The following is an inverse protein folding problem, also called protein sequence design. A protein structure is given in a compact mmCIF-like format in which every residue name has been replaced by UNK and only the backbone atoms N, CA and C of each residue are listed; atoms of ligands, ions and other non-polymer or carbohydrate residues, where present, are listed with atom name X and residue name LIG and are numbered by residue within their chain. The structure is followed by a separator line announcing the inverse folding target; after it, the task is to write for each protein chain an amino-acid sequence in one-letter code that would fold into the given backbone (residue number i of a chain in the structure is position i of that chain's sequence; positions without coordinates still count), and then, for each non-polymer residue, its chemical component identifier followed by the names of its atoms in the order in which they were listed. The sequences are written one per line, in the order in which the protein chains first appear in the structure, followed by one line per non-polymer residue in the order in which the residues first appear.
data_IF_664367122722
#
_entry.id   IF_664367122722
#
_cell.length_a   1.000
_cell.length_b   1.000
_cell.length_c   1.000
_cell.angle_alpha   90.00
_cell.angle_beta   90.00
_cell.angle_gamma   90.00
#
_symmetry.space_group_name_H-M   'P 1'
#
loop_
_entity.id
_entity.type
_entity.pdbx_description
1 polymer ?
#
# COMPACT_ATOMS: atom_id res chain seq x y z
N UNK A 1 -5.78 -22.53 -7.08
CA UNK A 1 -6.16 -22.46 -8.17
C UNK A 1 -6.78 -23.34 -9.58
N UNK A 2 -5.88 -24.76 -9.39
CA UNK A 2 -6.40 -25.86 -10.48
C UNK A 2 -7.75 -26.20 -9.84
N UNK A 3 -7.96 -26.51 -8.41
CA UNK A 3 -9.63 -26.90 -8.44
C UNK A 3 -10.44 -25.96 -9.27
N UNK A 4 -10.27 -24.66 -8.58
CA UNK A 4 -11.02 -23.67 -8.94
C UNK A 4 -11.39 -23.44 -10.76
N UNK A 5 -11.20 -23.92 -11.18
CA UNK A 5 -10.79 -23.63 -13.05
C UNK A 5 -11.89 -24.93 -13.19
N UNK A 6 -11.44 -26.13 -12.27
CA UNK A 6 -11.83 -27.48 -13.06
C UNK A 6 -13.22 -28.47 -11.99
N UNK A 7 -13.37 -27.92 -10.97
CA UNK A 7 -14.02 -28.58 -9.80
C UNK A 7 -15.54 -27.88 -9.87
N UNK A 8 -16.44 -28.98 -10.37
CA UNK A 8 -17.85 -28.45 -10.81
C UNK A 8 -18.65 -28.48 -8.89
N UNK A 9 -18.00 -28.75 -8.16
CA UNK A 9 -18.05 -28.31 -6.37
C UNK A 9 -17.14 -27.34 -5.73
N UNK A 10 -17.66 -27.14 -4.68
CA UNK A 10 -17.37 -25.94 -3.81
C UNK A 10 -15.53 -26.39 -3.27
N UNK A 11 -14.60 -25.25 -3.59
CA UNK A 11 -13.78 -25.56 -3.03
C UNK A 11 -13.11 -25.32 -1.76
N UNK A 12 -12.87 -26.23 -0.92
CA UNK A 12 -12.75 -25.87 0.61
C UNK A 12 -10.67 -25.05 0.48
N UNK A 13 -10.41 -23.89 1.50
CA UNK A 13 -9.49 -24.03 1.32
C UNK A 13 -8.81 -24.15 2.73
N UNK A 14 -8.94 -24.97 3.22
CA UNK A 14 -8.52 -25.35 4.52
C UNK A 14 -6.80 -25.70 4.13
N UNK A 15 -6.20 -26.14 2.95
CA UNK A 15 -5.14 -26.50 2.06
C UNK A 15 -3.71 -25.01 2.57
N UNK A 16 -4.82 -24.33 1.88
CA UNK A 16 -4.02 -22.77 1.67
C UNK A 16 -4.26 -22.13 2.83
N UNK A 17 -5.35 -21.80 3.84
CA UNK A 17 -4.54 -21.24 5.52
C UNK A 17 -3.89 -21.96 6.28
N UNK A 18 -3.57 -23.25 6.29
CA UNK A 18 -2.56 -24.33 6.66
C UNK A 18 -1.37 -23.93 6.08
N UNK A 19 -0.93 -23.24 4.91
CA UNK A 19 0.48 -23.37 4.35
C UNK A 19 0.77 -21.22 4.52
N UNK A 20 -0.41 -20.32 4.97
CA UNK A 20 0.24 -19.06 5.78
C UNK A 20 0.50 -19.31 7.27
N UNK A 21 0.58 -21.05 7.71
CA UNK A 21 0.42 -21.28 8.73
C UNK A 21 -0.60 -20.97 9.96
N UNK A 22 -1.73 -20.62 9.23
CA UNK A 22 -3.14 -20.25 10.34
C UNK A 22 -3.39 -21.66 11.04
N UNK A 23 -3.66 -21.77 12.00
CA UNK A 23 -4.35 -23.41 12.35
C UNK A 23 -5.88 -23.20 12.58
N UNK A 24 -6.23 -23.97 13.36
CA UNK A 24 -8.35 -24.13 12.68
C UNK A 24 -8.85 -23.21 13.52
N UNK A 25 -8.15 -21.92 14.80
CA UNK A 25 -8.36 -21.01 15.74
C UNK A 25 -7.99 -20.13 15.08
N UNK A 26 -6.75 -19.98 14.04
CA UNK A 26 -6.76 -18.94 13.62
C UNK A 26 -7.83 -18.70 12.25
N UNK A 27 -8.65 -19.79 11.54
CA UNK A 27 -9.02 -19.59 10.75
C UNK A 27 -10.81 -18.67 11.11
N UNK A 28 -10.86 -18.97 12.34
CA UNK A 28 -12.18 -18.07 13.25
C UNK A 28 -11.88 -16.68 13.57
N UNK A 29 -10.58 -16.07 13.67
CA UNK A 29 -10.34 -14.23 13.59
C UNK A 29 -10.54 -14.36 12.39
N UNK A 30 -11.30 -12.65 12.43
CA UNK A 30 -11.67 -11.92 12.04
C UNK A 30 -10.15 -11.20 11.07
N UNK A 31 -9.76 -11.24 9.97
CA UNK A 31 -8.59 -10.41 8.99
C UNK A 31 -9.21 -9.39 8.47
N UNK A 32 -8.28 -8.15 8.38
CA UNK A 32 -8.58 -7.35 7.17
C UNK A 32 -7.95 -8.35 6.18
N UNK A 33 -8.82 -8.31 4.99
CA UNK A 33 -8.46 -8.47 3.58
C UNK A 33 -7.31 -7.88 2.85
N UNK A 34 -7.10 -6.93 3.32
CA UNK A 34 -6.17 -5.78 3.21
C UNK A 34 -4.53 -6.76 3.72
N UNK A 35 -4.45 -7.09 5.05
CA UNK A 35 -3.71 -7.78 5.66
C UNK A 35 -3.18 -9.04 4.87
N UNK A 36 -4.29 -9.75 4.60
CA UNK A 36 -4.50 -11.25 3.89
C UNK A 36 -4.07 -11.20 2.50
N UNK A 37 -4.50 -9.79 1.96
CA UNK A 37 -3.49 -9.71 0.00
C UNK A 37 -2.13 -9.50 0.38
N UNK A 38 -2.01 -9.00 1.13
CA UNK A 38 -0.40 -8.29 1.65
C UNK A 38 0.23 -9.89 1.97
N UNK A 39 0.33 -10.57 3.09
CA UNK A 39 0.48 -11.79 3.60
C UNK A 39 0.83 -12.45 2.38
N UNK A 40 -0.33 -12.45 1.59
CA UNK A 40 -0.37 -13.34 0.19
C UNK A 40 0.73 -13.54 -0.66
N UNK A 41 0.61 -11.78 -1.01
CA UNK A 41 1.51 -11.20 -2.32
C UNK A 41 3.27 -11.32 -2.01
N UNK A 42 3.51 -11.07 -0.45
CA UNK A 42 4.66 -11.23 -0.23
C UNK A 42 5.08 -12.91 -0.06
N UNK A 43 4.27 -13.59 0.81
CA UNK A 43 4.52 -15.16 0.47
C UNK A 43 4.75 -15.93 -1.24
N UNK A 44 4.13 -15.40 -2.23
CA UNK A 44 4.35 -15.39 -3.32
C UNK A 44 5.59 -15.18 -4.14
N UNK A 45 5.75 -13.71 -3.56
CA UNK A 45 7.00 -13.05 -4.38
C UNK A 45 8.68 -13.82 -3.61
N UNK A 46 8.50 -14.04 -2.49
CA UNK A 46 9.76 -14.51 -1.69
C UNK A 46 9.72 -16.15 -2.31
N UNK A 47 8.83 -16.49 -2.62
CA UNK A 47 8.52 -18.47 -3.21
C UNK A 47 9.18 -18.46 -4.61
N UNK A 48 8.43 -17.27 -5.42
CA UNK A 48 8.70 -17.15 -6.88
C UNK A 48 10.22 -16.52 -7.28
N UNK A 49 10.62 -16.35 -6.09
CA UNK A 49 12.58 -15.97 -5.91
C UNK A 49 13.42 -17.30 -6.98
N UNK A 50 14.07 -16.87 -7.53
CA UNK A 50 15.08 -17.82 -8.38
C UNK A 50 14.34 -18.81 -9.20
N UNK A 51 12.62 -18.27 -9.47
CA UNK A 51 12.05 -19.15 -10.38
C UNK A 51 11.85 -18.44 -11.96
N UNK A 52 11.42 -19.49 -12.72
CA UNK A 52 11.07 -18.77 -14.08
C UNK A 52 10.02 -17.53 -14.24
N UNK A 53 9.15 -17.28 -13.18
CA UNK A 53 8.28 -15.90 -12.89
C UNK A 53 8.29 -15.36 -12.21
N UNK A 54 10.13 -15.38 -11.13
CA UNK A 54 10.53 -14.46 -10.54
C UNK A 54 10.33 -12.59 -10.87
N UNK A 55 9.53 -12.24 -9.95
CA UNK A 55 9.06 -10.23 -10.11
C UNK A 55 8.09 -10.38 -10.81
N UNK A 56 6.90 -11.37 -11.08
CA UNK A 56 6.04 -11.20 -11.39
C UNK A 56 4.84 -10.36 -11.01
N UNK A 57 4.58 -10.74 -9.38
CA UNK A 57 3.96 -10.12 -8.31
C UNK A 57 3.77 -8.38 -8.05
N UNK A 58 5.14 -7.92 -8.06
CA UNK A 58 5.52 -6.92 -8.78
C UNK A 58 5.26 -6.39 -9.90
N UNK A 59 5.61 -6.57 -10.49
CA UNK A 59 5.41 -6.41 -12.08
C UNK A 59 3.54 -6.15 -12.59
N UNK A 60 2.97 -6.99 -11.62
CA UNK A 60 1.26 -7.01 -11.76
C UNK A 60 0.84 -5.65 -10.75
N UNK A 61 1.70 -5.73 -9.53
CA UNK A 61 0.66 -4.83 -8.21
C UNK A 61 1.60 -3.49 -7.99
N UNK A 62 2.78 -3.47 -8.02
CA UNK A 62 3.57 -2.77 -7.27
C UNK A 62 3.57 -1.13 -8.31
N UNK A 63 3.05 0.19 -7.65
CA UNK A 63 3.05 1.23 -8.31
C UNK A 63 4.03 2.33 -7.28
N UNK A 64 4.43 3.23 -7.82
CA UNK A 64 5.39 4.36 -7.14
C UNK A 64 4.66 5.62 -6.81
N UNK A 65 4.96 5.99 -5.75
CA UNK A 65 4.61 7.20 -5.30
C UNK A 65 5.79 8.20 -4.85
N UNK A 66 5.50 9.98 -5.24
CA UNK A 66 6.42 10.63 -4.55
C UNK A 66 6.07 11.24 -3.43
N UNK A 67 6.30 11.28 -1.71
CA UNK A 67 6.14 11.54 -0.94
C UNK A 67 7.32 12.85 -0.71
N UNK A 68 6.59 14.40 -0.74
CA UNK A 68 7.46 15.48 -0.44
C UNK A 68 6.63 16.29 0.69
N UNK A 69 7.93 17.24 1.41
CA UNK A 69 7.59 17.70 1.96
C UNK A 69 8.29 19.22 1.70
N UNK A 70 7.91 20.42 1.51
CA UNK A 70 8.37 21.42 1.46
C UNK A 70 8.03 22.54 2.43
N UNK A 71 9.47 23.17 2.57
CA UNK A 71 10.01 24.03 3.97
C UNK A 71 9.37 25.59 3.34
N UNK A 72 7.94 26.15 3.85
CA UNK A 72 7.61 27.71 3.76
C UNK A 72 8.66 28.67 3.54
N UNK A 73 9.57 28.76 4.50
CA UNK A 73 10.08 30.17 5.03
C UNK A 73 11.90 29.81 5.13
N UNK A 74 11.91 28.37 4.56
CA UNK A 74 13.30 28.25 4.38
C UNK A 74 13.82 27.31 2.54
N UNK A 75 15.02 27.51 2.18
CA UNK A 75 14.80 26.63 0.86
C UNK A 75 15.23 25.20 1.16
N UNK A 76 14.55 24.41 1.82
CA UNK A 76 14.69 22.75 2.31
C UNK A 76 13.38 21.87 1.78
N UNK A 77 13.98 21.11 1.25
CA UNK A 77 12.85 20.18 0.52
C UNK A 77 13.30 18.88 0.86
N UNK A 78 12.35 17.70 1.46
CA UNK A 78 12.54 16.50 1.19
C UNK A 78 11.68 16.11 0.23
N UNK A 79 12.10 14.68 -0.07
CA UNK A 79 11.25 13.63 -1.45
C UNK A 79 11.98 12.40 -0.81
N UNK A 80 10.76 11.70 -0.96
CA UNK A 80 10.70 10.12 -1.11
C UNK A 80 10.15 9.81 -1.46
N UNK A 81 11.07 8.63 -2.94
CA UNK A 81 10.26 7.51 -3.18
C UNK A 81 9.73 5.97 -2.63
N UNK A 82 8.14 6.17 -2.63
CA UNK A 82 8.08 4.95 -2.15
C UNK A 82 7.09 3.97 -3.19
N UNK A 83 7.20 2.55 -2.86
CA UNK A 83 6.70 1.46 -3.51
C UNK A 83 4.86 1.03 -2.44
N UNK A 84 3.74 0.86 -3.54
CA UNK A 84 3.08 0.39 -3.15
C UNK A 84 2.32 -0.49 -3.73
N UNK A 85 1.58 -1.33 -3.08
CA UNK A 85 0.47 -2.56 -3.39
C UNK A 85 -0.71 -2.10 -3.43
N UNK A 86 -1.12 -1.87 -2.74
CA UNK A 86 -2.43 -1.01 -2.45
C UNK A 86 -2.84 0.33 -2.47
N UNK A 87 -4.17 1.28 -2.46
CA UNK A 87 -4.21 2.12 -2.19
C UNK A 87 -5.03 2.37 -1.28
N UNK A 88 -5.00 3.22 0.27
CA UNK A 88 -5.87 3.65 1.41
C UNK A 88 -6.54 4.26 0.80
N UNK A 89 -7.70 4.69 0.60
CA UNK A 89 -8.49 5.85 0.08
C UNK A 89 -9.63 6.15 1.39
N UNK A 90 -9.47 7.48 1.34
CA UNK A 90 -10.34 8.20 2.36
C UNK A 90 -11.96 8.06 1.39
N UNK A 91 -12.96 7.59 2.70
CA UNK A 91 -14.36 7.03 2.00
C UNK A 91 -15.40 8.30 2.51
N UNK A 92 -15.01 8.72 3.75
CA UNK A 92 -16.26 9.39 4.25
C UNK A 92 -15.84 10.88 3.65
N UNK A 93 -17.30 11.65 3.65
CA UNK A 93 -17.21 12.80 2.99
C UNK A 93 -17.06 12.85 1.11
N UNK A 94 -16.37 11.56 0.89
CA UNK A 94 -16.13 11.72 -0.84
C UNK A 94 -17.16 10.67 -1.41
N UNK A 95 -17.74 11.32 -2.61
CA UNK A 95 -18.85 10.55 -3.51
C UNK A 95 -18.17 9.39 -4.09
N UNK A 96 -17.14 9.35 -4.67
CA UNK A 96 -16.70 8.32 -5.02
C UNK A 96 -15.32 8.18 -5.21
N UNK A 97 -14.67 6.89 -6.14
CA UNK A 97 -13.06 7.15 -5.87
C UNK A 97 -12.10 8.05 -6.57
N UNK A 98 -12.79 8.91 -7.74
CA UNK A 98 -12.17 9.78 -8.04
C UNK A 98 -12.32 10.93 -6.91
N UNK A 99 -13.46 11.18 -6.41
CA UNK A 99 -12.83 12.36 -5.22
C UNK A 99 -11.58 12.33 -4.06
N UNK A 100 -12.02 10.82 -3.85
CA UNK A 100 -11.04 9.80 -2.75
C UNK A 100 -9.54 9.93 -3.00
N UNK A 101 -9.28 9.67 -4.76
CA UNK A 101 -8.14 10.03 -4.82
C UNK A 101 -7.45 11.57 -4.97
N UNK A 102 -8.37 12.51 -5.69
CA UNK A 102 -7.87 13.96 -5.51
C UNK A 102 -7.53 14.33 -3.92
N UNK A 103 -8.34 13.71 -3.26
CA UNK A 103 -7.98 13.81 -1.68
C UNK A 103 -7.07 13.13 -1.02
N UNK A 104 -6.36 11.74 -2.30
CA UNK A 104 -5.03 11.41 -1.33
C UNK A 104 -3.98 12.13 -1.66
N UNK A 105 -4.03 12.94 -2.97
CA UNK A 105 -2.69 14.08 -3.41
C UNK A 105 -2.99 15.00 -2.93
N UNK A 106 -3.62 15.72 -2.36
CA UNK A 106 -4.00 17.12 -1.63
C UNK A 106 -2.77 17.09 -1.10
N UNK A 107 -2.73 18.47 -0.85
CA UNK A 107 -1.48 19.17 -0.35
C UNK A 107 -1.98 19.51 1.40
N UNK A 108 -1.35 19.19 2.07
CA UNK A 108 -1.58 19.22 3.92
C UNK A 108 -0.81 20.35 4.17
N UNK A 109 -0.75 21.22 4.85
CA UNK A 109 0.11 22.82 5.78
C UNK A 109 0.16 22.00 6.90
N UNK A 110 1.41 22.01 6.92
CA UNK A 110 1.99 21.56 8.61
C UNK A 110 2.43 22.92 8.71
N UNK A 111 1.61 23.29 10.16
CA UNK A 111 1.72 24.67 10.81
C UNK A 111 1.54 24.81 12.22
N UNK A 112 1.20 25.51 12.96
CA UNK A 112 1.39 25.72 14.58
C UNK A 112 1.62 24.68 15.50
N UNK A 113 1.30 23.73 16.09
CA UNK A 113 1.60 22.68 16.94
C UNK A 113 2.01 21.62 15.81
N UNK A 114 2.22 21.54 14.46
CA UNK A 114 2.00 20.19 13.55
C UNK A 114 3.51 20.44 12.78
N UNK A 115 4.25 21.47 13.04
CA UNK A 115 5.43 22.04 12.53
C UNK A 115 6.26 20.75 11.48
N UNK A 116 6.56 20.72 10.90
CA UNK A 116 8.01 20.16 9.95
C UNK A 116 9.49 20.17 10.68
N UNK A 117 9.93 18.84 11.40
CA UNK A 117 11.31 19.55 12.05
C UNK A 117 12.39 19.37 10.68
N UNK A 118 12.93 20.19 10.12
CA UNK A 118 13.61 20.46 9.03
C UNK A 118 15.18 20.35 9.62
N UNK A 119 16.09 19.30 8.50
CA UNK A 119 17.17 19.22 9.63
C UNK A 119 17.96 20.39 8.93
N UNK A 120 18.67 21.15 10.04
CA UNK A 120 19.63 22.41 9.94
C UNK A 120 18.61 23.27 10.00
N UNK A 121 17.46 23.49 10.30
CA UNK A 121 16.61 24.33 10.39
C UNK A 121 15.66 24.47 11.66
N UNK A 122 15.16 23.42 11.64
CA UNK A 122 14.25 23.19 13.34
C UNK A 122 13.06 22.75 13.07
N UNK A 123 11.76 23.65 13.69
CA UNK A 123 10.75 23.45 13.17
C UNK A 123 9.91 24.36 12.52
N UNK A 124 9.56 24.30 11.06
CA UNK A 124 9.46 25.08 10.28
C UNK A 124 7.68 24.87 9.65
N UNK A 125 7.23 25.83 9.21
CA UNK A 125 5.99 25.35 8.76
C UNK A 125 6.34 25.16 7.36
N UNK A 126 5.52 24.04 6.80
CA UNK A 126 5.74 22.76 5.59
C UNK A 126 4.57 22.74 4.92
N UNK A 127 4.66 22.29 3.55
CA UNK A 127 3.65 21.56 2.48
C UNK A 127 3.87 20.20 2.62
N UNK A 128 3.07 19.16 2.80
CA UNK A 128 3.42 18.00 2.99
C UNK A 128 2.23 17.50 1.82
N UNK A 129 2.80 16.73 0.56
CA UNK A 129 1.48 16.02 -0.42
C UNK A 129 2.69 14.55 -0.52
N UNK A 130 1.57 13.89 -1.36
CA UNK A 130 2.49 13.10 -2.62
C UNK A 130 2.20 12.91 -4.14
N UNK A 131 2.54 12.23 -5.08
CA UNK A 131 2.43 12.37 -6.12
C UNK A 131 2.42 11.36 -6.92
N UNK A 132 1.60 10.34 -7.61
CA UNK A 132 1.52 9.16 -8.65
C UNK A 132 2.86 9.25 -9.23
N UNK A 133 3.62 8.43 -9.31
CA UNK A 133 4.91 8.12 -10.09
C UNK A 133 4.33 7.07 -11.48
N UNK A 134 4.00 6.09 -11.13
CA UNK A 134 3.64 4.92 -12.28
C UNK A 134 2.46 4.19 -11.26
N UNK A 135 1.52 3.98 -11.67
CA UNK A 135 0.60 2.84 -11.35
C UNK A 135 0.75 1.72 -12.38
N UNK A 136 0.36 0.27 -11.69
CA UNK A 136 0.34 -0.99 -12.15
C UNK A 136 -0.36 -0.98 -13.13
N UNK A 137 -0.29 -2.08 -13.62
CA UNK A 137 -1.35 -2.51 -15.17
C UNK A 137 -3.11 -3.08 -14.76
#
# INVERSE_FOLDING_TARGET
FYRLQHSNTCVGTKQLTRSFGWDSYDAFTQHDVQELDRVLCDNLEEKMKGTAVEGEVPRLFRGKLKNFVNCVHVDFKSERVEEFYDLSLNVKGFRGVAESLRNYVERERLDGDNKYMAEGHGLQDAEKGCAFLHFPP
#
